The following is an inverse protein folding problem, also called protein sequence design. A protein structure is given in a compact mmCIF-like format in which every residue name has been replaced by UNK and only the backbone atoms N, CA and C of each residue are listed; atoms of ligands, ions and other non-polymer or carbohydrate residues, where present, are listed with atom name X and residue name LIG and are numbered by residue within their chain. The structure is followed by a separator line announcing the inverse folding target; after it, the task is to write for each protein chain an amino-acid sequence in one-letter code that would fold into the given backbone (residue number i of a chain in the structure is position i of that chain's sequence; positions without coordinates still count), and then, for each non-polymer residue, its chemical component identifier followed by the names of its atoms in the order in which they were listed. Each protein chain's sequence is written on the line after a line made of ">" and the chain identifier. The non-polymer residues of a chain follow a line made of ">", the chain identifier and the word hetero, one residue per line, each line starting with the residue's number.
data_IF_336797167139
#
_entry.id   IF_336797167139
#
_cell.length_a   1.000
_cell.length_b   1.000
_cell.length_c   1.000
_cell.angle_alpha   90.00
_cell.angle_beta   90.00
_cell.angle_gamma   90.00
#
_symmetry.space_group_name_H-M   'P 1'
#
loop_
_entity.id
_entity.type
_entity.pdbx_description
1 polymer ?
#
# COMPACT_ATOMS: atom_id res chain seq x y z
N UNK A 1 -18.14 27.12 6.22
CA UNK A 1 -17.39 26.33 5.63
C UNK A 1 -17.27 26.74 4.18
N UNK A 2 -16.15 27.17 3.47
CA UNK A 2 -15.72 27.60 2.41
C UNK A 2 -16.03 26.76 1.44
N UNK A 3 -16.13 26.82 -0.07
CA UNK A 3 -15.65 25.46 -1.38
C UNK A 3 -14.56 25.18 -0.46
N UNK A 4 -14.63 23.51 -0.45
CA UNK A 4 -13.75 22.66 -0.29
C UNK A 4 -12.53 22.90 -1.28
N UNK A 5 -12.54 23.32 -2.45
CA UNK A 5 -11.52 23.52 -3.40
C UNK A 5 -10.54 24.93 -2.56
N UNK A 6 -11.08 25.84 -2.27
CA UNK A 6 -10.67 26.58 -1.37
C UNK A 6 -10.22 26.72 0.15
N UNK A 7 -11.13 25.95 0.61
CA UNK A 7 -10.62 25.89 2.08
C UNK A 7 -9.30 25.47 2.73
N UNK A 8 -8.77 25.67 4.23
CA UNK A 8 -7.62 25.58 4.60
C UNK A 8 -7.28 23.91 4.44
N UNK A 9 -6.01 23.40 4.74
CA UNK A 9 -5.47 21.81 5.04
C UNK A 9 -5.89 21.69 6.27
N UNK A 10 -5.48 22.88 7.11
CA UNK A 10 -6.20 22.50 8.30
C UNK A 10 -7.83 22.17 8.74
N UNK A 11 -8.36 22.75 8.07
CA UNK A 11 -10.25 22.43 7.69
C UNK A 11 -10.60 21.31 7.37
N UNK A 12 -9.88 20.52 6.27
CA UNK A 12 -10.35 19.72 5.47
C UNK A 12 -9.77 18.39 6.41
N UNK A 13 -8.68 18.57 7.39
CA UNK A 13 -8.10 17.56 8.25
C UNK A 13 -8.93 17.43 10.04
N UNK A 14 -9.40 18.71 9.91
CA UNK A 14 -10.61 18.65 10.98
C UNK A 14 -11.89 17.81 10.82
N UNK A 15 -12.57 18.22 9.37
CA UNK A 15 -13.72 17.26 8.94
C UNK A 15 -13.29 15.30 8.74
N UNK A 16 -12.11 15.46 8.51
CA UNK A 16 -11.20 14.28 7.83
C UNK A 16 -11.10 13.50 10.05
N UNK A 17 -10.89 14.03 11.31
CA UNK A 17 -10.38 13.81 12.29
C UNK A 17 -9.54 13.06 12.91
N UNK A 18 -8.94 12.89 11.58
CA UNK A 18 -6.81 12.54 11.47
C UNK A 18 -6.51 13.78 11.03
N UNK A 19 -5.18 13.60 11.41
CA UNK A 19 -3.60 14.27 10.93
C UNK A 19 -2.53 13.33 10.71
N UNK A 20 -3.13 11.86 10.37
CA UNK A 20 -1.89 11.20 9.81
C UNK A 20 -1.73 11.79 7.96
N UNK A 21 -0.30 11.72 7.99
CA UNK A 21 0.38 11.96 6.76
C UNK A 21 -0.35 11.14 5.26
N UNK A 22 -0.84 10.35 5.37
CA UNK A 22 -2.04 10.02 4.58
C UNK A 22 -3.52 11.23 4.22
N UNK A 23 -3.59 11.38 5.39
CA UNK A 23 -5.22 12.33 5.29
C UNK A 23 -4.59 13.81 4.81
N UNK A 24 -2.92 14.33 5.18
CA UNK A 24 -2.48 15.16 4.60
C UNK A 24 -2.46 15.39 3.21
N UNK A 25 -2.01 13.89 2.43
CA UNK A 25 -1.67 14.13 1.19
C UNK A 25 -2.87 13.78 0.32
N UNK A 26 -4.10 13.34 1.49
CA UNK A 26 -5.64 13.37 0.61
C UNK A 26 -6.32 14.47 0.23
N UNK A 27 -6.07 15.38 1.41
CA UNK A 27 -6.26 16.22 1.45
C UNK A 27 -5.58 17.68 0.62
N UNK A 28 -4.20 17.76 0.11
CA UNK A 28 -3.80 18.43 -0.78
C UNK A 28 -4.21 17.48 -2.17
N UNK A 29 -4.35 16.34 -2.49
CA UNK A 29 -4.47 15.99 -3.75
C UNK A 29 -6.12 16.41 -4.15
N UNK A 30 -7.21 16.27 -3.28
CA UNK A 30 -8.79 16.75 -3.42
C UNK A 30 -8.46 17.81 -3.22
N UNK A 31 -8.44 19.16 -3.06
CA UNK A 31 -8.15 20.70 -3.28
C UNK A 31 -7.11 20.90 -4.82
N UNK A 32 -5.85 20.12 -4.96
CA UNK A 32 -5.48 20.43 -6.53
C UNK A 32 -6.60 19.69 -7.84
N UNK A 33 -6.89 18.38 -7.40
CA UNK A 33 -7.88 18.23 -7.99
C UNK A 33 -9.28 18.67 -8.45
N UNK A 34 -9.84 19.29 -7.29
CA UNK A 34 -10.92 20.17 -7.21
C UNK A 34 -10.86 21.51 -8.48
N UNK A 35 -9.40 22.20 -8.26
CA UNK A 35 -9.03 23.21 -8.42
C UNK A 35 -8.90 22.57 -10.38
N UNK A 36 -8.03 22.11 -10.47
CA UNK A 36 -7.91 21.49 -12.03
C UNK A 36 -9.33 20.74 -12.88
N UNK A 37 -10.18 20.46 -12.32
CA UNK A 37 -11.46 20.55 -12.58
C UNK A 37 -12.45 21.41 -13.05
N UNK A 38 -11.79 22.76 -11.96
CA UNK A 38 -12.58 24.07 -11.90
C UNK A 38 -11.96 24.77 -13.40
N UNK A 39 -10.52 24.63 -13.67
CA UNK A 39 -9.90 25.38 -14.39
C UNK A 39 -10.06 24.66 -15.56
N UNK A 40 -10.15 23.76 -15.92
CA UNK A 40 -10.69 22.79 -17.18
C UNK A 40 -12.04 23.10 -17.71
N UNK A 41 -12.96 22.88 -16.74
CA UNK A 41 -14.65 23.11 -17.31
C UNK A 41 -15.65 24.73 -16.92
N UNK A 42 -14.23 25.52 -16.14
CA UNK A 42 -15.23 26.43 -15.56
C UNK A 42 -16.69 26.10 -14.47
N UNK A 43 -16.16 24.93 -13.93
CA UNK A 43 -17.21 24.97 -13.02
C UNK A 43 -16.77 23.44 -12.21
N UNK A 44 -17.80 23.21 -11.37
CA UNK A 44 -17.94 21.80 -10.50
C UNK A 44 -18.80 20.21 -11.12
N UNK A 45 -18.48 20.41 -12.61
CA UNK A 45 -19.08 19.56 -13.26
C UNK A 45 -18.09 18.06 -14.34
N UNK A 46 -18.81 16.95 -14.05
CA UNK A 46 -17.83 16.46 -15.20
C UNK A 46 -18.65 16.14 -16.29
N UNK A 47 -20.07 16.75 -16.76
CA UNK A 47 -21.00 16.25 -17.90
C UNK A 47 -20.44 16.13 -18.94
N UNK A 48 -19.65 17.36 -19.60
CA UNK A 48 -18.99 17.21 -20.97
C UNK A 48 -17.93 15.92 -21.35
N UNK A 49 -17.18 15.27 -20.22
CA UNK A 49 -16.76 14.21 -20.57
C UNK A 49 -17.58 12.96 -21.02
N UNK A 50 -19.08 12.92 -20.63
CA UNK A 50 -19.96 12.21 -20.95
C UNK A 50 -20.46 12.26 -22.38
N UNK A 51 -19.76 13.11 -23.36
CA UNK A 51 -20.71 13.35 -24.73
C UNK A 51 -19.30 13.12 -25.19
N UNK A 52 -18.40 13.44 -24.93
CA UNK A 52 -16.69 13.12 -25.69
C UNK A 52 -16.65 11.68 -25.99
N UNK A 53 -17.02 10.62 -25.43
CA UNK A 53 -17.04 9.11 -25.79
C UNK A 53 -16.17 8.55 -24.88
N UNK A 54 -16.12 7.38 -24.16
CA UNK A 54 -15.76 6.88 -23.15
C UNK A 54 -13.89 6.97 -23.32
N UNK A 55 -13.32 6.63 -24.37
CA UNK A 55 -12.06 6.71 -24.74
C UNK A 55 -11.58 8.13 -24.65
N UNK A 56 -12.12 9.14 -25.12
CA UNK A 56 -11.78 10.68 -24.64
C UNK A 56 -11.72 10.79 -23.18
N UNK A 57 -13.21 10.86 -22.67
CA UNK A 57 -12.73 10.91 -21.02
C UNK A 57 -12.25 10.36 -20.43
N UNK A 58 -11.71 8.73 -20.24
CA UNK A 58 -10.68 8.32 -19.40
C UNK A 58 -9.45 9.00 -19.58
N UNK A 59 -8.93 9.62 -21.25
CA UNK A 59 -7.97 10.36 -21.01
C UNK A 59 -7.86 11.76 -20.55
N UNK A 60 -9.16 12.46 -20.42
CA UNK A 60 -8.85 13.53 -20.15
C UNK A 60 -8.65 13.80 -18.51
N UNK A 61 -9.52 12.78 -17.83
CA UNK A 61 -10.45 12.45 -16.61
C UNK A 61 -8.50 11.81 -15.89
N UNK A 62 -7.49 11.11 -16.89
CA UNK A 62 -6.27 10.87 -16.55
C UNK A 62 -5.26 12.40 -16.35
N UNK A 63 -5.69 12.87 -17.44
CA UNK A 63 -4.68 14.29 -17.51
C UNK A 63 -5.91 15.49 -16.44
N UNK A 64 -6.35 14.77 -14.81
CA UNK A 64 -6.77 16.09 -14.03
C UNK A 64 -5.68 15.58 -13.06
N UNK A 65 -5.10 17.38 -12.43
CA UNK A 65 -3.74 17.55 -12.18
C UNK A 65 -4.16 16.90 -10.16
N UNK A 66 -3.58 15.59 -9.98
CA UNK A 66 -3.48 15.77 -8.71
C UNK A 66 -4.37 14.62 -8.88
N UNK A 67 -5.02 13.71 -9.05
CA UNK A 67 -6.37 12.60 -9.38
C UNK A 67 -5.16 11.53 -8.94
N UNK A 68 -5.65 10.54 -8.40
CA UNK A 68 -4.69 8.96 -8.43
C UNK A 68 -5.34 8.07 -9.27
N UNK A 69 -4.86 7.26 -9.60
CA UNK A 69 -4.92 6.16 -10.93
C UNK A 69 -5.89 5.45 -10.27
N UNK A 70 -6.60 5.45 -9.07
CA UNK A 70 -7.72 4.57 -8.02
C UNK A 70 -9.40 5.29 -8.70
N UNK A 71 -8.40 6.63 -8.88
CA UNK A 71 -9.78 7.61 -8.53
C UNK A 71 -10.61 7.81 -10.11
N UNK A 72 -9.09 7.60 -11.38
CA UNK A 72 -9.26 7.56 -12.50
C UNK A 72 -10.51 6.64 -12.89
N UNK A 73 -9.91 4.99 -12.98
CA UNK A 73 -10.23 3.70 -12.73
C UNK A 73 -11.81 4.26 -11.86
N UNK A 74 -11.71 4.21 -11.24
CA UNK A 74 -13.66 4.46 -9.91
C UNK A 74 -14.72 5.15 -10.57
N UNK A 75 -13.72 6.64 -11.45
CA UNK A 75 -14.97 7.23 -11.95
C UNK A 75 -14.73 6.85 -12.92
N UNK A 76 -13.84 6.46 -13.68
CA UNK A 76 -14.40 6.03 -14.89
C UNK A 76 -15.79 4.44 -15.14
N UNK A 77 -15.56 3.49 -14.10
CA UNK A 77 -16.11 2.19 -13.76
C UNK A 77 -17.62 2.70 -13.46
N UNK A 78 -17.95 4.10 -12.60
CA UNK A 78 -18.97 4.16 -11.52
C UNK A 78 -19.80 5.08 -12.06
N UNK A 79 -19.35 6.30 -12.89
CA UNK A 79 -19.63 7.77 -13.36
C UNK A 79 -19.51 7.90 -15.16
N UNK A 80 -18.56 6.81 -15.55
CA UNK A 80 -18.61 6.65 -17.10
C UNK A 80 -18.83 5.34 -17.73
N UNK A 81 -19.70 4.75 -16.94
CA UNK A 81 -19.48 3.01 -17.44
C UNK A 81 -19.05 2.56 -18.07
N UNK A 82 -17.63 3.26 -18.14
CA UNK A 82 -16.38 2.76 -18.89
C UNK A 82 -16.16 1.06 -18.02
N UNK A 83 -15.50 0.11 -18.89
CA UNK A 83 -14.95 -1.41 -18.85
C UNK A 83 -13.32 -0.39 -17.81
N UNK A 84 -13.33 -0.64 -16.27
CA UNK A 84 -11.95 -0.53 -15.58
C UNK A 84 -12.47 -1.30 -14.08
N UNK A 85 -11.28 -1.54 -13.53
CA UNK A 85 -11.20 -2.72 -11.85
C UNK A 85 -10.56 -1.78 -11.20
N UNK A 86 -11.25 -0.71 -10.48
CA UNK A 86 -10.06 0.42 -9.77
C UNK A 86 -9.75 -0.45 -8.01
N UNK A 87 -8.13 -0.21 -8.00
CA UNK A 87 -7.26 -1.47 -6.92
C UNK A 87 -7.38 -0.38 -6.41
N UNK A 88 -7.37 -0.52 -4.43
CA UNK A 88 -6.24 0.09 -3.69
C UNK A 88 -5.14 -0.98 -3.03
N UNK A 89 -4.53 -0.22 -2.74
CA UNK A 89 -3.24 -0.95 -2.07
C UNK A 89 -3.75 -1.82 -1.26
N UNK A 90 -5.10 -2.14 -0.43
CA UNK A 90 -5.80 -2.94 0.90
C UNK A 90 -5.89 -3.93 -0.36
N UNK A 91 -6.51 -3.63 -1.24
CA UNK A 91 -7.04 -4.93 -2.23
C UNK A 91 -6.12 -5.73 -3.13
N UNK A 92 -5.02 -5.22 -2.94
CA UNK A 92 -3.76 -5.84 -3.83
C UNK A 92 -3.19 -6.64 -2.61
N UNK A 93 -2.88 -5.89 -1.59
CA UNK A 93 -2.72 -6.60 -0.21
C UNK A 93 -3.29 -8.10 -0.32
N UNK A 94 -4.54 -7.86 -0.12
CA UNK A 94 -5.43 -9.45 -0.32
C UNK A 94 -5.50 -10.28 -1.26
N UNK A 95 -5.25 -9.60 -2.61
CA UNK A 95 -5.47 -10.70 -3.62
C UNK A 95 -3.93 -11.20 -3.67
N UNK A 96 -2.78 -10.54 -3.30
CA UNK A 96 -1.39 -10.98 -3.10
C UNK A 96 -1.60 -12.35 -1.54
N UNK A 97 -2.14 -11.79 -0.78
CA UNK A 97 -2.30 -12.37 0.42
C UNK A 97 -2.87 -14.22 0.06
N UNK A 98 -3.83 -13.93 -0.94
CA UNK A 98 -5.03 -15.03 -0.99
C UNK A 98 -4.18 -15.98 -2.33
N UNK A 99 -2.57 -15.75 -2.93
CA UNK A 99 -1.92 -16.62 -3.29
C UNK A 99 -2.81 -15.86 -5.06
N UNK A 100 -3.90 -15.10 -5.24
CA UNK A 100 -4.83 -15.19 -6.61
C UNK A 100 -4.09 -14.23 -8.22
N UNK A 101 -2.86 -13.77 -6.89
CA UNK A 101 -2.10 -12.88 -8.28
C UNK A 101 -0.36 -13.11 -7.88
N UNK A 102 0.08 -12.94 -9.36
CA UNK A 102 1.43 -12.82 -8.95
C UNK A 102 2.51 -12.56 -8.15
N UNK A 103 3.05 -12.36 -7.22
CA UNK A 103 4.01 -11.74 -6.00
C UNK A 103 4.58 -11.09 -6.82
N UNK A 104 5.01 -10.81 -8.25
CA UNK A 104 5.90 -10.13 -8.67
C UNK A 104 5.42 -9.06 -9.50
N UNK A 105 3.59 -8.83 -10.02
CA UNK A 105 3.10 -7.83 -10.92
C UNK A 105 3.21 -6.23 -10.22
N UNK A 106 3.15 -5.64 -11.53
CA UNK A 106 3.27 -4.29 -10.67
C UNK A 106 1.55 -4.24 -10.93
N UNK A 107 0.99 -3.11 -10.37
CA UNK A 107 -0.33 -3.09 -9.66
C UNK A 107 -1.27 -2.48 -11.23
N UNK A 108 -0.51 -2.18 -12.23
CA UNK A 108 -1.15 -1.64 -13.83
C UNK A 108 -1.21 -3.51 -13.97
N UNK A 109 -0.32 -4.49 -14.09
CA UNK A 109 -0.22 -5.65 -14.67
C UNK A 109 -1.96 -6.51 -13.69
N UNK A 110 -2.16 -5.95 -12.61
CA UNK A 110 -2.91 -6.40 -11.76
C UNK A 110 -4.18 -6.34 -12.05
N UNK A 111 -4.46 -5.00 -12.25
CA UNK A 111 -5.71 -4.52 -13.10
C UNK A 111 -6.20 -4.83 -14.21
N UNK A 112 -5.08 -4.82 -15.03
CA UNK A 112 -5.04 -5.22 -16.69
C UNK A 112 -5.27 -6.81 -16.51
N UNK A 113 -5.00 -7.52 -15.52
CA UNK A 113 -5.05 -8.84 -15.81
C UNK A 113 -6.58 -9.63 -15.61
N UNK A 114 -7.00 -8.58 -14.58
CA UNK A 114 -8.44 -8.81 -13.80
C UNK A 114 -9.44 -8.21 -14.76
N UNK A 115 -9.17 -6.93 -15.43
CA UNK A 115 -10.28 -6.50 -16.82
C UNK A 115 -9.91 -7.62 -17.97
N UNK A 116 -9.13 -8.66 -18.20
CA UNK A 116 -9.11 -9.67 -18.79
C UNK A 116 -10.33 -10.79 -18.22
N UNK A 117 -10.21 -10.95 -17.61
CA UNK A 117 -11.02 -12.28 -16.49
C UNK A 117 -12.68 -11.82 -16.44
N UNK A 118 -12.69 -10.39 -15.98
CA UNK A 118 -14.17 -10.28 -15.43
C UNK A 118 -15.08 -9.83 -16.29
N UNK A 119 -16.23 -9.49 -16.50
CA UNK A 119 -16.72 -9.16 -17.72
C UNK A 119 -17.12 -7.47 -17.68
N UNK A 120 -17.48 -6.73 -18.71
CA UNK A 120 -18.22 -5.46 -17.78
C UNK A 120 -19.31 -5.15 -17.58
N UNK A 121 -20.33 -6.32 -17.24
CA UNK A 121 -20.95 -6.11 -16.58
C UNK A 121 -20.79 -6.40 -15.26
N UNK A 122 -20.15 -7.02 -15.47
CA UNK A 122 -19.96 -7.64 -13.52
C UNK A 122 -18.92 -7.15 -12.87
N UNK A 123 -18.02 -6.04 -13.65
CA UNK A 123 -16.91 -5.62 -13.24
C UNK A 123 -17.67 -4.79 -11.41
N UNK A 124 -19.02 -4.22 -11.61
CA UNK A 124 -19.06 -3.06 -10.42
C UNK A 124 -19.27 -4.04 -9.32
N UNK A 125 -20.06 -4.99 -9.70
CA UNK A 125 -20.45 -6.22 -8.32
C UNK A 125 -18.97 -7.01 -7.98
N UNK A 126 -18.63 -7.31 -8.98
CA UNK A 126 -17.06 -7.63 -8.04
C UNK A 126 -16.12 -6.32 -7.56
N UNK A 127 -15.89 -5.72 -8.29
CA UNK A 127 -15.51 -4.55 -7.46
C UNK A 127 -16.13 -4.38 -5.60
N UNK A 128 -17.28 -3.94 -5.76
CA UNK A 128 -18.03 -4.11 -4.52
C UNK A 128 -17.67 -4.93 -3.93
N UNK A 129 -17.40 -6.57 -3.99
CA UNK A 129 -17.19 -7.57 -2.91
C UNK A 129 -15.88 -8.06 -2.79
N UNK A 130 -14.96 -7.49 -4.06
CA UNK A 130 -13.35 -7.69 -3.36
C UNK A 130 -13.33 -6.39 -2.51
N UNK A 131 -13.71 -5.03 -2.65
CA UNK A 131 -13.85 -4.26 -1.51
C UNK A 131 -13.92 -4.55 -0.28
N UNK A 132 -15.19 -5.02 -0.36
CA UNK A 132 -15.70 -5.20 1.49
C UNK A 132 -15.01 -6.38 1.84
N UNK A 133 -14.90 -7.84 1.09
CA UNK A 133 -14.02 -8.72 1.52
C UNK A 133 -12.50 -8.28 1.78
N UNK A 134 -11.95 -7.31 1.19
CA UNK A 134 -10.42 -6.99 1.42
C UNK A 134 -10.44 -5.84 3.05
N UNK A 135 -11.64 -5.04 3.08
CA UNK A 135 -11.73 -4.40 4.10
C UNK A 135 -11.51 -5.37 5.74
N UNK A 136 -12.74 -6.05 5.58
CA UNK A 136 -13.01 -7.55 6.74
C UNK A 136 -11.60 -8.10 6.82
N UNK A 137 -10.82 -8.45 5.63
CA UNK A 137 -9.92 -9.45 6.06
C UNK A 137 -8.49 -8.42 6.97
N UNK A 138 -8.21 -7.40 6.51
CA UNK A 138 -7.86 -6.05 6.98
C UNK A 138 -8.38 -5.86 8.72
N UNK A 139 -9.61 -5.86 9.13
CA UNK A 139 -10.07 -6.23 10.46
C UNK A 139 -9.87 -7.26 11.05
N UNK A 140 -10.03 -8.63 10.29
CA UNK A 140 -9.49 -9.20 11.42
C UNK A 140 -7.99 -9.71 10.86
N UNK A 141 -7.34 -9.02 10.26
CA UNK A 141 -5.64 -9.19 10.70
C UNK A 141 -5.30 -8.19 11.30
N UNK A 142 -5.57 -6.97 11.97
CA UNK A 142 -5.65 -5.87 12.70
C UNK A 142 -5.98 -6.57 14.28
N UNK A 143 -6.87 -7.32 14.37
CA UNK A 143 -7.41 -8.11 15.31
C UNK A 143 -6.26 -8.92 15.92
N UNK A 144 -6.21 -9.90 15.09
CA UNK A 144 -4.93 -11.10 15.11
C UNK A 144 -3.45 -10.95 15.68
N UNK A 145 -2.76 -9.45 14.84
CA UNK A 145 -2.22 -8.93 15.22
C UNK A 145 -1.89 -8.32 16.74
N UNK A 146 -3.00 -7.42 17.21
CA UNK A 146 -3.05 -7.14 18.12
C UNK A 146 -3.57 -8.11 19.11
N UNK A 147 -3.49 -9.03 18.97
CA UNK A 147 -3.52 -10.73 20.19
C UNK A 147 -2.16 -10.78 20.40
N UNK A 148 -1.69 -10.93 19.47
CA UNK A 148 -0.08 -11.58 19.57
C UNK A 148 1.09 -10.41 20.04
N UNK A 149 0.51 -9.32 19.72
CA UNK A 149 1.32 -8.38 20.72
C UNK A 149 0.96 -8.52 22.65
N UNK A 150 -0.39 -8.14 22.47
CA UNK A 150 -0.43 -8.97 24.22
C UNK A 150 0.14 -9.90 24.67
N UNK A 151 0.13 -11.17 24.07
CA UNK A 151 0.72 -12.23 24.13
C UNK A 151 2.08 -11.95 24.53
N UNK A 152 3.10 -11.11 23.71
CA UNK A 152 4.45 -11.20 23.99
C UNK A 152 4.66 -9.66 25.14
N UNK A 153 3.84 -9.04 25.22
CA UNK A 153 4.08 -7.96 26.43
C UNK A 153 3.91 -8.65 27.80
N UNK A 154 3.02 -9.78 27.55
CA UNK A 154 2.78 -10.64 28.83
C UNK A 154 3.91 -11.43 29.46
N UNK A 155 4.84 -11.80 28.26
CA UNK A 155 5.84 -12.74 28.58
C UNK A 155 7.20 -12.29 28.68
N UNK A 156 7.05 -10.89 28.67
CA UNK A 156 8.38 -10.35 29.31
C UNK A 156 8.28 -9.13 30.46
N UNK A 157 7.25 -9.33 30.96
CA UNK A 157 7.26 -9.09 32.43
C UNK A 157 7.62 -10.32 33.44
N UNK A 158 7.45 -11.61 33.16
CA UNK A 158 7.61 -12.41 34.02
C UNK A 158 9.55 -12.71 34.24
N UNK A 159 10.22 -12.43 33.32
CA UNK A 159 11.94 -12.52 33.46
C UNK A 159 12.60 -11.85 34.45
N UNK A 160 12.39 -10.65 34.99
CA UNK A 160 12.53 -9.43 35.32
C UNK A 160 13.18 -9.50 37.08
N UNK A 161 12.51 -10.11 37.34
CA UNK A 161 11.91 -10.52 38.98
C UNK A 161 12.67 -11.50 39.78
N UNK A 162 13.79 -11.59 39.06
CA UNK A 162 14.79 -12.71 40.10
C UNK A 162 15.94 -12.85 39.69
N UNK A 163 17.07 -11.69 40.35
CA UNK A 163 18.42 -11.66 41.16
C UNK A 163 19.31 -10.60 41.22
N UNK A 164 18.52 -10.72 42.87
CA UNK A 164 19.29 -10.64 44.00
C UNK A 164 19.59 -11.64 45.25
N UNK A 165 20.67 -11.95 45.82
CA UNK A 165 21.89 -11.02 46.19
C UNK A 165 23.16 -11.36 45.82
N UNK A 166 24.31 -11.79 46.05
CA UNK A 166 24.72 -12.56 46.95
C UNK A 166 26.08 -12.68 47.45
N UNK A 167 27.19 -12.74 48.38
CA UNK A 167 28.46 -12.55 48.05
C UNK A 167 29.44 -13.45 47.72
N UNK A 168 30.71 -13.30 46.97
CA UNK A 168 32.15 -12.77 47.58
C UNK A 168 32.48 -14.39 47.99
N UNK A 169 33.35 -15.40 47.33
CA UNK A 169 34.76 -15.46 47.92
C UNK A 169 35.61 -16.71 46.46
N UNK A 170 36.73 -16.53 46.76
CA UNK A 170 38.02 -16.04 46.05
C UNK A 170 38.99 -17.38 45.91
N UNK A 171 39.78 -17.24 45.00
CA UNK A 171 41.03 -18.59 44.37
C UNK A 171 40.59 -18.80 43.30
N UNK A 172 41.53 -18.42 42.15
CA UNK A 172 43.24 -18.29 41.06
C UNK A 172 43.67 -19.84 40.85
N UNK A 173 44.20 -19.31 39.97
CA UNK A 173 45.36 -20.38 39.11
C UNK A 173 44.31 -21.67 38.35
N UNK A 174 44.60 -21.92 36.84
CA UNK A 174 46.47 -21.60 36.35
C UNK A 174 46.46 -21.49 34.42
N UNK A 175 47.03 -21.26 33.92
CA UNK A 175 47.57 -21.68 32.70
C UNK A 175 47.19 -23.29 32.09
N UNK A 176 46.99 -23.08 30.95
CA UNK A 176 47.70 -22.93 29.29
C UNK A 176 46.99 -22.49 28.01
N UNK A 177 47.62 -21.99 27.17
CA UNK A 177 48.19 -21.74 26.22
C UNK A 177 48.04 -23.42 25.38
N UNK A 178 48.44 -22.95 24.10
CA UNK A 178 48.87 -22.38 23.13
C UNK A 178 48.71 -22.41 21.39
N UNK A 179 47.86 -21.81 20.66
CA UNK A 179 48.48 -20.09 19.79
C UNK A 179 48.64 -20.96 18.26
N UNK A 180 48.33 -20.01 17.70
CA UNK A 180 48.82 -20.45 15.51
C UNK A 180 48.37 -21.99 15.15
N UNK A 181 47.95 -21.86 13.93
CA UNK A 181 48.31 -21.04 12.26
C UNK A 181 47.66 -21.32 11.44
N UNK A 182 47.22 -21.26 10.35
CA UNK A 182 47.15 -19.87 8.96
C UNK A 182 47.54 -19.97 7.85
N UNK A 183 47.09 -19.01 7.28
CA UNK A 183 47.12 -19.21 5.87
C UNK A 183 45.96 -19.54 4.86
N UNK A 184 45.35 -18.53 3.75
CA UNK A 184 45.18 -19.06 2.29
C UNK A 184 45.35 -20.04 1.54
N UNK A 185 44.32 -20.42 1.05
CA UNK A 185 44.58 -20.58 -0.40
C UNK A 185 43.45 -20.14 -1.54
N UNK A 186 44.04 -19.06 -2.55
CA UNK A 186 43.61 -18.82 -3.83
C UNK A 186 43.61 -19.80 -4.81
N UNK A 187 42.71 -19.86 -5.71
CA UNK A 187 43.34 -20.93 -7.22
C UNK A 187 41.75 -21.37 -7.04
N UNK A 188 40.41 -20.64 -8.37
CA UNK A 188 41.17 -20.65 -9.50
C UNK A 188 40.03 -21.67 -10.16
N UNK A 189 39.01 -21.49 -10.66
CA UNK A 189 37.80 -22.32 -11.99
C UNK A 189 37.19 -21.35 -12.63
N UNK A 190 36.51 -22.09 -13.87
CA UNK A 190 35.84 -21.76 -14.76
C UNK A 190 36.00 -20.72 -15.66
N UNK A 191 36.48 -20.35 -17.25
CA UNK A 191 36.68 -21.59 -18.22
C UNK A 191 35.61 -21.39 -19.30
N UNK A 192 35.99 -20.17 -20.25
CA UNK A 192 35.07 -20.30 -21.34
C UNK A 192 33.98 -20.29 -21.47
N UNK A 193 33.02 -19.60 -22.45
CA UNK A 193 33.58 -18.80 -24.09
C UNK A 193 33.22 -17.95 -24.42
N UNK A 194 33.29 -16.96 -25.78
CA UNK A 194 33.99 -17.22 -26.57
C UNK A 194 34.19 -16.12 -27.87
N UNK A 195 35.12 -15.86 -29.10
CA UNK A 195 34.55 -15.22 -30.08
C UNK A 195 35.81 -14.81 -31.17
N UNK A 196 36.10 -15.29 -31.48
CA UNK A 196 36.82 -15.28 -33.04
C UNK A 196 36.93 -16.90 -34.24
#
# INVERSE_FOLDING_TARGET
>A
INDLRVSRREEILDVFRDSSAECEKSAASITRTLNAVFTKTNGMTLEGLTQDGKRQAHKELSEIEGITPFAVSYCFLTALGGHAIPLNAKMIDYLMAGELVHPKATDAEITGFLERQIGAADAYDFYLLLRNEAEQAQAASKTKKAIARKKTAAKKKTSVKKKKTTKKKTVVRKKTAVKKTVAKKKLSAKKKTAGK
#
